data_IF_599214604644
#
_entry.id   IF_599214604644
#
_cell.length_a   1.000
_cell.length_b   1.000
_cell.length_c   1.000
_cell.angle_alpha   90.00
_cell.angle_beta   90.00
_cell.angle_gamma   90.00
#
_symmetry.space_group_name_H-M   'P 1'
#
loop_
_entity.id
_entity.type
_entity.pdbx_description
1 polymer ?
#
# COMPACT_ATOMS: atom_id res chain seq x y z
N UNK A 1 15.09 -42.59 6.95
CA UNK A 1 13.79 -43.19 5.48
C UNK A 1 13.93 -42.27 5.35
N UNK A 2 14.52 -41.50 3.68
CA UNK A 2 14.38 -40.88 3.01
C UNK A 2 13.36 -40.97 2.26
N UNK A 3 12.42 -39.98 2.70
CA UNK A 3 11.33 -40.08 1.64
C UNK A 3 11.07 -39.64 0.05
N UNK A 4 11.07 -40.29 -0.67
CA UNK A 4 11.37 -39.85 -2.62
C UNK A 4 10.41 -38.85 -2.78
N UNK A 5 10.89 -37.50 -2.77
CA UNK A 5 10.34 -36.35 -2.82
C UNK A 5 9.59 -36.18 -4.19
N UNK A 6 7.91 -37.08 -4.41
CA UNK A 6 7.36 -36.80 -5.45
C UNK A 6 7.16 -35.11 -5.91
N UNK A 7 7.72 -34.81 -6.88
CA UNK A 7 7.44 -33.64 -7.36
C UNK A 7 6.49 -33.18 -8.22
N UNK A 8 4.89 -32.59 -7.46
CA UNK A 8 3.89 -32.72 -8.46
C UNK A 8 3.90 -31.37 -9.12
N UNK A 9 3.22 -31.18 -10.31
CA UNK A 9 3.02 -30.07 -11.02
C UNK A 9 1.84 -28.90 -10.27
N UNK A 10 1.89 -28.15 -9.97
CA UNK A 10 0.43 -27.70 -9.09
C UNK A 10 0.38 -26.63 -10.54
N UNK A 11 -1.25 -26.41 -10.60
CA UNK A 11 -1.75 -25.45 -11.38
C UNK A 11 -2.98 -24.54 -10.33
N UNK A 12 -2.89 -24.49 -9.73
CA UNK A 12 -3.25 -23.29 -9.00
C UNK A 12 -3.34 -21.73 -8.99
N UNK A 13 -3.94 -20.93 -9.09
CA UNK A 13 -4.38 -19.89 -9.92
C UNK A 13 -4.91 -19.04 -8.74
N UNK A 14 -4.66 -17.85 -8.57
CA UNK A 14 -5.01 -16.35 -7.70
C UNK A 14 -5.63 -15.74 -8.30
N UNK A 15 -6.80 -15.65 -8.40
CA UNK A 15 -7.49 -14.67 -9.35
C UNK A 15 -8.12 -13.50 -8.10
N UNK A 16 -7.40 -12.35 -8.71
CA UNK A 16 -7.76 -11.37 -8.14
C UNK A 16 -8.61 -9.82 -8.79
N UNK A 17 -9.35 -9.56 -7.67
CA UNK A 17 -10.10 -8.27 -8.77
C UNK A 17 -9.88 -7.03 -7.96
N UNK A 18 -9.30 -6.40 -8.61
CA UNK A 18 -9.52 -4.85 -8.39
C UNK A 18 -10.31 -3.46 -9.13
N UNK A 19 -10.83 -2.64 -8.11
CA UNK A 19 -11.56 -1.11 -8.22
C UNK A 19 -10.86 -0.64 -8.00
N UNK A 20 -10.82 0.84 -9.46
CA UNK A 20 -10.21 2.09 -8.98
C UNK A 20 -11.03 3.29 -9.59
N UNK A 21 -10.73 4.23 -8.25
CA UNK A 21 -11.73 5.53 -8.90
C UNK A 21 -10.56 6.83 -8.54
N UNK A 22 -10.29 7.64 -9.64
CA UNK A 22 -9.39 8.81 -9.71
C UNK A 22 -10.12 9.68 -10.32
N UNK A 23 -9.44 10.94 -9.75
CA UNK A 23 -9.98 12.76 -10.01
C UNK A 23 -8.53 13.18 -10.01
N UNK A 24 -8.38 14.21 -11.39
CA UNK A 24 -7.31 15.08 -11.64
C UNK A 24 -8.33 16.24 -11.81
N UNK A 25 -7.88 17.49 -11.16
CA UNK A 25 -8.34 19.17 -11.29
C UNK A 25 -6.94 19.71 -11.59
N UNK A 26 -6.43 20.18 -12.61
CA UNK A 26 -5.82 21.72 -12.36
C UNK A 26 -5.82 22.71 -13.74
N UNK A 27 -6.21 23.61 -12.43
CA UNK A 27 -6.70 24.93 -13.41
C UNK A 27 -6.70 26.41 -12.19
N UNK A 28 -6.22 27.44 -13.06
CA UNK A 28 -6.76 28.42 -11.76
C UNK A 28 -5.84 28.69 -10.66
N UNK A 29 -4.67 28.18 -10.86
CA UNK A 29 -3.52 27.84 -9.68
C UNK A 29 -3.59 26.69 -8.84
N UNK A 30 -5.02 26.35 -9.24
CA UNK A 30 -5.60 24.92 -7.86
C UNK A 30 -4.87 23.55 -8.86
N UNK A 31 -3.92 22.39 -7.70
CA UNK A 31 -4.00 21.14 -8.28
C UNK A 31 -4.76 20.86 -7.21
N UNK A 32 -6.23 19.72 -7.36
CA UNK A 32 -6.44 18.68 -6.95
C UNK A 32 -6.55 17.45 -7.23
N UNK A 33 -6.27 16.51 -6.76
CA UNK A 33 -5.77 14.92 -7.07
C UNK A 33 -6.30 14.24 -6.28
N UNK A 34 -6.95 13.27 -6.43
CA UNK A 34 -7.52 12.02 -5.63
C UNK A 34 -7.72 10.73 -6.02
N UNK A 35 -7.62 9.61 -5.09
CA UNK A 35 -7.73 8.09 -5.78
C UNK A 35 -8.14 7.52 -4.49
N UNK A 36 -9.14 6.40 -5.11
CA UNK A 36 -9.42 5.46 -4.24
C UNK A 36 -9.19 4.22 -5.23
N UNK A 37 -8.66 3.23 -4.19
CA UNK A 37 -8.23 1.74 -4.86
C UNK A 37 -8.81 0.79 -3.50
N UNK A 38 -9.32 -0.18 -4.29
CA UNK A 38 -9.71 -1.57 -3.28
C UNK A 38 -9.24 -2.43 -4.54
N UNK A 39 -8.45 -3.47 -3.83
CA UNK A 39 -8.53 -4.68 -4.72
C UNK A 39 -7.60 -5.69 -3.43
N UNK A 40 -6.90 -7.11 -4.12
CA UNK A 40 -6.00 -8.10 -3.34
C UNK A 40 -5.11 -7.85 -4.24
N UNK A 41 -4.16 -8.68 -3.27
CA UNK A 41 -2.54 -8.56 -3.38
C UNK A 41 -1.99 -7.98 -4.76
N UNK A 42 -1.84 -6.88 -4.27
CA UNK A 42 -1.29 -5.93 -5.04
C UNK A 42 0.76 -5.95 -5.13
N UNK A 43 1.25 -7.19 -4.29
CA UNK A 43 2.38 -7.26 -4.23
C UNK A 43 3.49 -7.49 -5.59
N UNK A 44 2.51 -7.64 -6.16
CA UNK A 44 3.13 -7.44 -7.83
C UNK A 44 3.65 -6.24 -8.40
N UNK A 45 2.87 -5.09 -8.46
CA UNK A 45 2.57 -3.85 -8.00
C UNK A 45 3.32 -2.94 -7.21
N UNK A 46 4.08 -3.36 -6.39
CA UNK A 46 5.18 -2.74 -4.89
C UNK A 46 3.99 -2.54 -3.73
N UNK A 47 2.66 -2.99 -4.41
CA UNK A 47 2.03 -2.08 -3.30
C UNK A 47 1.77 -3.27 -1.94
N UNK A 48 1.12 -2.84 -0.76
CA UNK A 48 0.79 -3.89 0.05
C UNK A 48 -0.22 -4.57 0.10
N UNK A 49 -0.33 -5.80 0.53
CA UNK A 49 -0.76 -6.93 0.24
C UNK A 49 -0.28 -8.31 0.61
N UNK A 50 -0.68 -8.95 0.15
CA UNK A 50 -0.39 -10.41 -0.19
C UNK A 50 -1.43 -11.49 -0.54
N UNK A 51 -1.64 -12.70 -0.59
CA UNK A 51 -2.19 -13.97 -0.38
C UNK A 51 -1.80 -15.12 1.26
N UNK A 52 -2.53 -15.52 1.27
CA UNK A 52 -2.63 -16.72 2.22
C UNK A 52 -2.95 -17.75 2.02
N UNK A 53 -2.48 -18.80 2.96
CA UNK A 53 -2.58 -20.30 2.60
C UNK A 53 -3.49 -20.80 3.26
N UNK A 54 -4.92 -20.89 2.25
CA UNK A 54 -6.19 -21.79 2.55
C UNK A 54 -6.66 -23.17 3.14
N UNK A 55 -5.55 -23.95 2.45
CA UNK A 55 -5.77 -25.38 2.46
C UNK A 55 -4.24 -25.89 2.56
N UNK A 56 -4.12 -26.95 2.40
CA UNK A 56 -2.69 -27.80 2.16
C UNK A 56 -3.49 -29.21 2.07
N UNK A 57 -3.54 -29.76 1.11
CA UNK A 57 -3.67 -31.10 0.55
C UNK A 57 -2.43 -32.01 1.29
N UNK A 58 -3.12 -32.82 2.15
CA UNK A 58 -1.81 -33.64 3.30
C UNK A 58 -1.28 -35.06 2.54
N UNK A 59 -1.52 -35.36 1.30
CA UNK A 59 -1.11 -36.36 0.40
C UNK A 59 -0.79 -35.79 -0.08
N UNK A 60 -0.86 -34.80 -1.41
CA UNK A 60 0.05 -33.75 -2.60
C UNK A 60 1.21 -32.98 -1.94
N UNK A 61 0.65 -32.07 -0.31
CA UNK A 61 0.95 -30.76 -0.55
C UNK A 61 0.95 -29.98 -1.29
N UNK A 62 -0.13 -29.75 -1.91
CA UNK A 62 -1.17 -28.86 -2.85
C UNK A 62 -1.64 -27.41 -1.80
N UNK A 63 -0.95 -26.99 -2.13
CA UNK A 63 -1.82 -25.58 -1.65
C UNK A 63 -2.81 -24.57 -2.41
N UNK A 64 -4.31 -24.30 -1.33
CA UNK A 64 -4.81 -22.99 -1.87
C UNK A 64 -4.83 -22.18 -1.74
N UNK A 65 -5.06 -20.86 -2.16
CA UNK A 65 -4.76 -19.64 -1.25
C UNK A 65 -5.60 -18.99 -1.24
N UNK A 66 -5.84 -17.92 -0.30
CA UNK A 66 -6.66 -16.90 -0.77
C UNK A 66 -6.27 -15.53 -0.35
N UNK A 67 -6.50 -14.56 -1.08
CA UNK A 67 -6.21 -12.76 -1.50
C UNK A 67 -6.19 -12.36 -0.25
N UNK A 68 -5.74 -11.47 0.48
CA UNK A 68 -5.74 -10.34 1.21
C UNK A 68 -6.19 -9.14 0.49
N UNK A 69 -7.39 -8.63 0.71
CA UNK A 69 -7.82 -7.11 0.19
C UNK A 69 -7.27 -6.38 0.83
N UNK A 70 -6.83 -5.28 0.33
CA UNK A 70 -7.08 -3.95 0.62
C UNK A 70 -7.59 -2.86 0.27
N UNK A 71 -7.84 -1.50 0.91
CA UNK A 71 -8.11 -0.32 0.60
C UNK A 71 -6.90 0.59 0.50
N UNK A 72 -6.60 1.29 -0.17
CA UNK A 72 -6.02 2.59 -0.27
C UNK A 72 -6.79 3.69 -0.71
N UNK A 73 -6.39 4.70 -0.10
CA UNK A 73 -7.26 6.05 -0.30
C UNK A 73 -6.03 7.32 -0.23
N UNK A 74 -6.30 8.32 -1.02
CA UNK A 74 -5.34 9.56 -1.15
C UNK A 74 -5.80 10.26 -1.70
N UNK A 75 -5.31 12.18 -0.73
CA UNK A 75 -5.74 12.96 -1.56
C UNK A 75 -4.72 13.95 -1.57
N UNK A 76 -4.71 14.64 -2.60
CA UNK A 76 -3.70 15.89 -2.68
C UNK A 76 -3.99 17.03 -3.07
N UNK A 77 -3.52 18.13 -2.50
CA UNK A 77 -3.90 19.59 -2.77
C UNK A 77 -2.93 20.68 -2.68
N UNK A 78 -2.58 21.49 -4.10
CA UNK A 78 -2.08 22.34 -4.22
C UNK A 78 -2.34 23.42 -4.76
N UNK A 79 -1.99 24.67 -4.00
CA UNK A 79 -2.35 26.07 -4.49
C UNK A 79 -1.22 27.00 -4.98
N UNK A 80 -1.78 27.81 -5.95
CA UNK A 80 -0.27 28.65 -6.47
C UNK A 80 0.49 28.79 -7.85
N UNK A 81 1.25 29.35 -8.22
CA UNK A 81 2.27 29.41 -9.65
C UNK A 81 3.63 29.04 -8.98
N UNK A 82 4.13 30.50 -8.50
CA UNK A 82 5.51 30.91 -8.13
C UNK A 82 5.78 30.06 -6.77
N UNK A 83 5.37 30.54 -5.67
CA UNK A 83 4.96 30.03 -4.50
C UNK A 83 3.95 29.08 -4.29
N UNK A 84 4.00 27.80 -3.83
CA UNK A 84 3.39 26.83 -3.98
C UNK A 84 3.51 26.09 -2.89
N UNK A 85 2.44 26.60 -1.88
CA UNK A 85 1.82 25.25 -0.63
C UNK A 85 1.22 23.98 -1.38
N UNK A 86 1.01 22.57 -0.65
CA UNK A 86 0.49 21.51 -0.79
C UNK A 86 0.46 21.07 0.42
N UNK A 87 -0.24 20.23 0.34
CA UNK A 87 -0.77 18.75 1.19
C UNK A 87 -1.54 18.00 0.73
N UNK A 88 -0.95 16.77 1.69
CA UNK A 88 -0.76 15.66 1.37
C UNK A 88 -1.63 14.63 1.89
N UNK A 89 -2.97 13.70 1.91
CA UNK A 89 -3.37 13.21 3.16
C UNK A 89 -3.25 11.14 2.34
N UNK A 90 -2.79 10.61 2.75
CA UNK A 90 -3.30 9.05 2.44
C UNK A 90 -3.33 7.95 3.58
N UNK A 91 -4.06 7.26 2.83
CA UNK A 91 -4.60 6.26 4.28
C UNK A 91 -4.79 4.89 3.46
N UNK A 92 -4.28 3.80 4.30
CA UNK A 92 -4.07 2.59 3.63
C UNK A 92 -4.71 1.64 4.57
N UNK A 93 -5.57 0.76 4.14
CA UNK A 93 -6.47 -0.38 5.91
C UNK A 93 -6.31 -2.25 5.20
N UNK A 94 -5.70 -2.58 5.19
CA UNK A 94 -6.03 -3.84 5.59
C UNK A 94 -7.37 -4.43 5.96
N UNK A 95 -7.89 -5.04 4.83
CA UNK A 95 -9.59 -6.08 5.11
C UNK A 95 -9.48 -7.28 4.85
N UNK A 96 -8.25 -7.63 5.28
CA UNK A 96 -7.87 -9.44 5.76
C UNK A 96 -8.66 -10.16 4.27
N UNK A 97 -8.65 -11.41 4.38
CA UNK A 97 -9.08 -12.26 3.62
C UNK A 97 -10.73 -12.82 3.61
N UNK A 98 -11.01 -13.54 2.64
CA UNK A 98 -12.41 -13.91 2.68
C UNK A 98 -12.14 -15.10 3.18
N UNK A 99 -11.22 -15.99 3.19
CA UNK A 99 -11.44 -17.43 3.97
C UNK A 99 -10.08 -17.65 5.07
N UNK A 100 -9.81 -18.03 6.07
CA UNK A 100 -9.23 -18.29 6.78
C UNK A 100 -7.89 -18.97 6.51
N UNK A 101 -6.81 -18.43 6.82
CA UNK A 101 -5.74 -18.66 6.50
C UNK A 101 -4.54 -18.94 7.36
N UNK A 102 -3.46 -19.82 7.27
CA UNK A 102 -2.34 -20.42 8.19
C UNK A 102 -1.19 -19.80 8.10
N UNK A 103 -0.94 -18.53 7.52
CA UNK A 103 -0.06 -17.23 7.11
C UNK A 103 -0.39 -16.47 5.98
N UNK A 104 0.15 -15.55 5.49
CA UNK A 104 0.20 -14.60 4.47
C UNK A 104 1.71 -14.37 3.80
N UNK A 105 1.48 -14.78 2.74
CA UNK A 105 2.71 -14.22 1.78
C UNK A 105 2.43 -12.86 1.42
N UNK A 106 3.83 -11.81 1.34
CA UNK A 106 3.19 -11.00 0.65
C UNK A 106 3.46 -9.44 1.61
N UNK A 107 3.99 -8.11 0.74
CA UNK A 107 4.67 -7.33 1.14
C UNK A 107 3.48 -6.38 2.63
N UNK A 108 4.38 -6.02 3.70
CA UNK A 108 3.01 -5.59 4.76
C UNK A 108 2.58 -6.38 5.31
N UNK A 109 1.27 -7.11 4.93
CA UNK A 109 0.50 -7.98 6.06
C UNK A 109 1.17 -8.71 6.33
N UNK A 110 1.94 -9.65 5.78
CA UNK A 110 2.72 -10.95 6.60
C UNK A 110 3.62 -10.18 7.67
N UNK A 111 4.04 -9.00 7.77
CA UNK A 111 4.71 -7.97 8.61
C UNK A 111 3.59 -7.72 9.67
N UNK A 112 2.27 -7.76 9.82
CA UNK A 112 1.61 -7.32 11.02
C UNK A 112 0.99 -6.05 10.68
N UNK A 113 0.77 -5.70 9.37
CA UNK A 113 0.83 -4.05 8.99
C UNK A 113 -0.98 -4.40 8.85
N UNK A 114 -1.57 -3.69 9.59
CA UNK A 114 -3.00 -3.13 9.77
C UNK A 114 -3.93 -2.18 8.83
N UNK A 115 -2.72 -0.80 9.06
CA UNK A 115 -3.37 0.48 8.77
C UNK A 115 -2.08 1.31 8.56
N UNK A 116 -2.00 2.15 7.34
CA UNK A 116 -0.83 3.64 7.48
C UNK A 116 -1.89 4.46 7.49
N UNK A 117 -1.19 5.83 7.76
CA UNK A 117 -1.44 7.05 7.67
C UNK A 117 -0.31 7.74 7.45
N UNK A 118 -0.30 8.64 6.23
CA UNK A 118 0.28 9.33 5.74
C UNK A 118 0.15 10.75 5.28
N UNK A 119 0.84 11.88 5.95
CA UNK A 119 0.37 13.16 6.00
C UNK A 119 1.66 13.82 5.28
N UNK A 120 1.81 14.69 4.21
CA UNK A 120 2.83 15.55 3.80
C UNK A 120 1.92 17.19 3.80
N UNK A 121 3.22 18.41 4.51
CA UNK A 121 3.15 19.50 3.81
C UNK A 121 4.00 19.73 3.21
N UNK A 122 3.85 20.23 2.13
CA UNK A 122 5.25 21.29 1.03
C UNK A 122 5.16 22.78 1.03
N UNK A 123 6.04 22.78 0.57
CA UNK A 123 6.51 24.38 -0.72
C UNK A 123 6.95 24.27 -1.56
N UNK A 124 7.03 24.45 -2.42
CA UNK A 124 7.50 24.75 -3.44
C UNK A 124 7.78 26.16 -4.03
N UNK A 125 8.68 26.65 -4.44
CA UNK A 125 9.33 27.69 -4.99
C UNK A 125 9.78 27.55 -6.71
N UNK A 126 8.76 28.61 -7.77
CA UNK A 126 9.14 27.78 -9.43
C UNK A 126 9.66 29.16 -9.51
N UNK A 127 10.22 28.98 -10.40
CA UNK A 127 11.53 29.76 -11.05
C UNK A 127 11.68 29.71 -12.49
N UNK A 128 12.28 30.24 -13.28
CA UNK A 128 12.40 29.87 -14.95
C UNK A 128 13.03 28.85 -15.31
N UNK A 129 14.38 28.63 -14.34
CA UNK A 129 14.84 27.54 -14.64
C UNK A 129 15.22 26.36 -13.29
N UNK A 130 14.51 27.09 -12.52
CA UNK A 130 14.60 26.26 -10.91
C UNK A 130 13.63 26.59 -10.25
N UNK A 131 13.37 25.04 -9.43
CA UNK A 131 12.17 24.82 -8.27
C UNK A 131 12.94 24.19 -7.41
N UNK A 132 12.76 24.69 -6.31
CA UNK A 132 13.14 24.76 -4.53
C UNK A 132 12.32 23.87 -4.16
N UNK A 133 12.50 23.29 -3.11
CA UNK A 133 11.16 22.26 -3.00
C UNK A 133 11.54 22.15 -1.32
N UNK A 134 10.80 22.18 -0.31
CA UNK A 134 10.99 21.05 1.09
C UNK A 134 9.31 20.95 1.53
N UNK A 135 9.38 19.44 1.66
CA UNK A 135 8.54 18.82 2.30
C UNK A 135 8.85 18.35 3.50
N UNK A 136 7.61 18.27 4.66
CA UNK A 136 7.55 17.46 5.65
C UNK A 136 6.64 16.25 5.98
N UNK A 137 6.84 15.26 6.08
CA UNK A 137 5.74 14.30 6.26
C UNK A 137 6.27 13.36 7.60
N UNK A 138 4.58 13.13 8.10
CA UNK A 138 4.79 11.95 9.41
C UNK A 138 3.80 10.61 8.55
N UNK A 139 4.38 9.42 8.72
CA UNK A 139 4.00 8.27 8.34
C UNK A 139 3.40 7.51 9.76
N UNK A 140 2.56 7.43 9.96
CA UNK A 140 1.84 6.64 11.11
C UNK A 140 1.23 4.94 10.62
N UNK A 141 2.15 3.86 10.90
CA UNK A 141 1.93 2.51 10.80
C UNK A 141 0.84 1.61 11.76
N UNK A 142 0.21 0.90 11.90
CA UNK A 142 -0.29 -0.21 13.01
C UNK A 142 0.66 -1.61 12.83
N UNK A 143 0.95 -2.06 13.60
CA UNK A 143 1.33 -3.17 13.25
C UNK A 143 0.69 -4.26 14.92
N UNK A 144 0.38 -5.51 14.75
CA UNK A 144 -0.21 -6.20 15.50
C UNK A 144 0.53 -7.80 15.07
N UNK A 145 -0.77 -8.29 15.37
CA UNK A 145 -1.09 -10.24 15.16
C UNK A 145 -1.99 -10.19 14.53
N UNK A 146 -1.13 -11.31 12.98
CA UNK A 146 -2.12 -11.57 12.08
C UNK A 146 -3.25 -13.09 12.80
N UNK A 147 -3.99 -12.59 12.16
CA UNK A 147 -5.42 -13.15 13.00
C UNK A 147 -5.99 -14.37 11.62
N UNK A 148 -6.66 -15.39 11.81
CA UNK A 148 -6.72 -16.67 10.76
C UNK A 148 -7.48 -15.95 9.83
N UNK A 149 -8.35 -14.56 9.33
CA UNK A 149 -8.81 -14.22 8.48
C UNK A 149 -7.99 -12.96 7.85
N UNK A 150 -6.63 -13.14 8.05
CA UNK A 150 -5.54 -12.55 7.96
C UNK A 150 -5.55 -11.08 7.31
N UNK A 151 -7.05 -10.79 9.12
CA UNK A 151 -6.64 -9.10 9.79
C UNK A 151 -5.20 -9.29 11.30
N UNK A 152 -5.39 -7.72 11.16
CA UNK A 152 -4.68 -7.58 12.38
C UNK A 152 -5.16 -7.18 13.50
N UNK A 153 -4.88 -8.05 14.51
CA UNK A 153 -5.24 -7.40 16.25
C UNK A 153 -4.13 -7.03 16.76
N UNK A 154 -4.55 -6.41 17.69
CA UNK A 154 -3.69 -6.07 19.30
C UNK A 154 -2.86 -5.09 18.96
N UNK A 155 -3.21 -4.10 17.75
CA UNK A 155 -2.18 -3.03 17.67
C UNK A 155 -1.65 -2.13 17.96
N UNK A 156 -0.16 -1.51 17.95
CA UNK A 156 0.57 -0.56 18.32
C UNK A 156 1.11 0.22 17.16
N UNK A 157 1.12 1.35 17.02
CA UNK A 157 1.35 2.34 16.19
C UNK A 157 2.60 2.39 16.22
N UNK A 158 3.95 2.72 15.42
CA UNK A 158 5.11 3.45 15.21
C UNK A 158 5.12 4.63 13.81
N UNK A 159 5.62 5.73 14.34
CA UNK A 159 5.28 7.17 13.30
C UNK A 159 7.14 7.17 13.49
N UNK A 160 7.08 7.35 11.63
CA UNK A 160 8.12 7.95 11.08
C UNK A 160 8.11 9.59 10.67
N UNK A 161 9.13 9.85 10.81
CA UNK A 161 9.27 11.78 10.38
C UNK A 161 10.00 12.00 9.53
N UNK A 162 10.33 12.60 8.41
CA UNK A 162 10.68 12.99 7.24
C UNK A 162 10.58 14.17 6.66
N UNK A 163 12.02 15.04 6.11
CA UNK A 163 12.13 16.27 6.01
C UNK A 163 12.71 16.01 4.18
N UNK A 164 12.47 16.84 3.46
CA UNK A 164 13.03 16.26 1.92
C UNK A 164 13.21 17.78 1.69
N UNK A 165 14.64 18.65 0.94
CA UNK A 165 14.68 19.42 0.26
C UNK A 165 15.22 18.95 -1.03
N UNK A 166 14.32 19.92 -1.97
CA UNK A 166 14.58 19.26 -3.64
C UNK A 166 15.30 21.04 -4.39
N UNK A 167 15.98 20.27 -5.09
CA UNK A 167 16.71 21.82 -5.80
C UNK A 167 16.21 20.70 -7.27
N UNK A 168 15.97 21.55 -8.01
CA UNK A 168 16.08 21.13 -9.68
C UNK A 168 15.85 21.94 -10.61
N UNK A 169 17.16 21.80 -11.26
CA UNK A 169 17.16 23.03 -12.73
C UNK A 169 16.63 22.14 -14.30
N UNK A 170 16.01 23.20 -14.66
CA UNK A 170 15.57 22.74 -16.01
C UNK A 170 16.14 23.37 -17.17
N UNK A 171 16.37 22.77 -18.06
CA UNK A 171 17.32 23.93 -18.92
C UNK A 171 16.46 23.67 -20.58
#
# INVERSE_FOLDING_TARGET
SESEGNVYKVKERITTVSAEAHVKYSGNDWLLAAKSVLGSNFTQASGVGGYGIKSVDPRTGEQKYSPVRVSSTWINVAYGKKLRPGVFVGYLKNLGAADDVSGVLGTGIGDGLDQLVSASAELTYNLLHWKFGVEYMASTAWYGNLMPDAKISDTHSVTNHRVVFTALFQF
#
